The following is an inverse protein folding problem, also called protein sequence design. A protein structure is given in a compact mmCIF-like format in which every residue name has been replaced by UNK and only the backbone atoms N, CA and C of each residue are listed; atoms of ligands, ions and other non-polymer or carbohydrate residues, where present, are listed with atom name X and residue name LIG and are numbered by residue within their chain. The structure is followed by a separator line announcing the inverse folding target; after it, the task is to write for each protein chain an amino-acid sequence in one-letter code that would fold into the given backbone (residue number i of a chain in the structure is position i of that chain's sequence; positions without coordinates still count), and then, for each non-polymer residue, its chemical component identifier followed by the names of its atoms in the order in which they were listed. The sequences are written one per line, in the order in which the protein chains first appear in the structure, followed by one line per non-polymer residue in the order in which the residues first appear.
data_IF_341078980775
#
_entry.id   IF_341078980775
#
_cell.length_a   1.000
_cell.length_b   1.000
_cell.length_c   1.000
_cell.angle_alpha   90.00
_cell.angle_beta   90.00
_cell.angle_gamma   90.00
#
_symmetry.space_group_name_H-M   'P 1'
#
loop_
_entity.id
_entity.type
_entity.pdbx_description
1 polymer ?
#
# COMPACT_ATOMS: atom_id res chain seq x y z
N UNK A 1 23.35 12.21 -8.15
CA UNK A 1 22.09 11.64 -8.19
C UNK A 1 21.59 12.19 -6.44
N UNK A 2 20.29 13.01 -6.56
CA UNK A 2 20.16 14.20 -5.58
C UNK A 2 19.08 13.20 -4.71
N UNK A 3 19.70 12.29 -4.20
CA UNK A 3 18.42 11.61 -2.93
C UNK A 3 17.77 12.79 -2.27
N UNK A 4 16.53 12.86 -2.49
CA UNK A 4 15.61 13.99 -1.54
C UNK A 4 15.05 12.77 -0.72
N UNK A 5 15.46 13.02 0.56
CA UNK A 5 14.67 12.12 1.75
C UNK A 5 12.61 12.59 1.37
N UNK A 6 12.45 11.61 1.38
CA UNK A 6 11.06 11.20 0.88
C UNK A 6 10.23 10.88 -0.30
N UNK A 7 11.52 10.85 -1.44
CA UNK A 7 10.85 10.29 -2.70
C UNK A 7 10.96 8.46 -2.92
N UNK A 8 12.30 8.24 -2.13
CA UNK A 8 12.21 6.67 -1.88
C UNK A 8 11.06 5.43 -0.81
N UNK A 9 11.02 6.24 0.08
CA UNK A 9 9.42 5.43 1.01
C UNK A 9 8.76 5.96 0.38
N UNK A 10 7.88 7.00 -0.10
CA UNK A 10 7.01 7.61 -0.28
C UNK A 10 6.84 6.40 -1.75
N UNK A 11 7.97 6.57 -2.55
CA UNK A 11 7.88 5.57 -4.19
C UNK A 11 7.40 4.14 -3.48
N UNK A 12 8.72 3.40 -2.15
CA UNK A 12 8.11 2.29 -2.13
C UNK A 12 6.65 2.00 -1.59
N UNK A 13 5.88 2.79 -0.52
CA UNK A 13 4.45 2.73 -0.37
C UNK A 13 3.65 2.87 -1.54
N UNK A 14 3.72 3.55 -2.76
CA UNK A 14 3.38 3.64 -3.77
C UNK A 14 2.48 2.07 -3.97
N UNK A 15 4.20 1.81 -4.93
CA UNK A 15 4.32 0.38 -5.37
C UNK A 15 3.77 -0.61 -4.66
N UNK A 16 3.69 -0.67 -3.10
CA UNK A 16 3.26 -2.47 -1.87
C UNK A 16 1.96 -2.12 -2.37
N UNK A 17 1.10 -0.21 -2.49
CA UNK A 17 -0.03 -0.70 -2.61
C UNK A 17 -0.77 -0.77 -3.93
N UNK A 18 -0.12 -0.56 -4.86
CA UNK A 18 -0.40 -1.36 -6.41
C UNK A 18 -0.50 -2.55 -6.66
N UNK A 19 0.77 -2.99 -5.44
CA UNK A 19 0.46 -4.68 -5.83
C UNK A 19 -0.30 -5.19 -4.97
N UNK A 20 -0.91 -4.59 -3.84
CA UNK A 20 -1.91 -5.11 -2.65
C UNK A 20 -3.24 -5.02 -3.68
N UNK A 21 -3.69 -4.41 -4.57
CA UNK A 21 -4.87 -4.04 -5.45
C UNK A 21 -4.49 -4.81 -6.47
N UNK A 22 -3.63 -5.30 -7.18
CA UNK A 22 -3.27 -6.55 -8.09
C UNK A 22 -3.42 -7.68 -7.69
N UNK A 23 -2.98 -7.93 -6.32
CA UNK A 23 -3.52 -9.72 -5.24
C UNK A 23 -4.56 -9.70 -5.13
N UNK A 24 -5.50 -8.66 -4.51
CA UNK A 24 -7.33 -8.40 -4.78
C UNK A 24 -7.66 -8.71 -5.61
N UNK A 25 -7.80 -8.40 -6.79
CA UNK A 25 -8.19 -8.80 -8.14
C UNK A 25 -8.26 -9.92 -8.44
N UNK A 26 -6.68 -10.45 -7.92
CA UNK A 26 -6.44 -11.64 -8.26
C UNK A 26 -6.84 -12.72 -7.41
N UNK A 27 -6.89 -12.75 -6.77
CA UNK A 27 -7.26 -13.56 -5.26
C UNK A 27 -9.11 -13.32 -5.23
N UNK A 28 -9.67 -12.43 -5.90
CA UNK A 28 -10.88 -12.14 -5.94
C UNK A 28 -11.81 -13.13 -6.68
N UNK A 29 -10.87 -14.24 -7.57
CA UNK A 29 -11.40 -14.52 -8.23
C UNK A 29 -11.47 -16.44 -7.46
N UNK A 30 -10.99 -16.72 -6.47
CA UNK A 30 -10.77 -17.57 -5.66
C UNK A 30 -11.87 -18.04 -5.11
N UNK A 31 -12.47 -19.06 -4.73
CA UNK A 31 -13.27 -19.44 -3.86
C UNK A 31 -12.64 -19.32 -2.37
N UNK A 32 -12.88 -18.96 -0.94
CA UNK A 32 -12.41 -19.39 0.22
C UNK A 32 -11.48 -18.64 0.29
N UNK A 33 -11.15 -16.98 -0.34
CA UNK A 33 -10.01 -15.94 -0.39
C UNK A 33 -10.39 -15.04 0.64
N UNK A 34 -12.02 -15.21 1.32
CA UNK A 34 -12.65 -13.81 2.07
C UNK A 34 -12.00 -13.45 3.33
N UNK A 35 -11.28 -13.94 3.63
CA UNK A 35 -9.90 -13.35 4.87
C UNK A 35 -8.97 -13.09 4.51
N UNK A 36 -8.86 -13.87 3.52
CA UNK A 36 -7.29 -13.42 2.89
C UNK A 36 -7.31 -11.84 2.15
N UNK A 37 -8.05 -11.38 1.33
CA UNK A 37 -9.08 -10.30 1.03
C UNK A 37 -9.02 -9.14 1.84
N UNK A 38 -9.72 -9.86 3.31
CA UNK A 38 -9.66 -8.68 4.04
C UNK A 38 -8.91 -8.28 4.87
N UNK A 39 -7.38 -9.03 5.24
CA UNK A 39 -6.71 -9.11 5.20
C UNK A 39 -5.69 -7.87 5.08
N UNK A 40 -5.84 -8.20 3.44
CA UNK A 40 -4.92 -7.49 2.29
C UNK A 40 -5.89 -6.20 2.35
N UNK A 41 -6.63 -5.64 2.50
CA UNK A 41 -7.42 -4.19 2.50
C UNK A 41 -7.03 -4.01 3.91
N UNK A 42 -7.10 -4.35 5.00
CA UNK A 42 -6.45 -4.05 6.33
C UNK A 42 -5.10 -3.13 6.34
N UNK A 43 -4.45 -4.04 5.79
CA UNK A 43 -2.76 -3.75 5.26
C UNK A 43 -2.80 -2.60 4.53
N UNK A 44 -3.56 -2.65 3.06
CA UNK A 44 -3.37 -1.78 2.29
C UNK A 44 -4.18 -0.41 2.88
N UNK A 45 -5.10 -0.39 3.89
CA UNK A 45 -5.22 0.69 4.78
C UNK A 45 -4.30 1.73 5.39
N UNK A 46 -3.63 0.77 6.39
CA UNK A 46 -2.48 0.96 7.33
C UNK A 46 -1.53 1.56 6.36
N UNK A 47 -0.87 0.90 5.09
CA UNK A 47 -0.46 1.99 4.24
C UNK A 47 -0.49 3.05 3.64
N UNK A 48 -1.78 3.29 3.44
CA UNK A 48 -2.40 4.56 3.18
C UNK A 48 -2.62 5.88 4.18
N UNK A 49 -2.35 5.24 5.49
CA UNK A 49 -1.88 6.15 6.70
C UNK A 49 -0.34 6.65 6.99
N UNK A 50 -0.22 5.33 6.56
CA UNK A 50 1.83 5.53 6.72
C UNK A 50 2.15 6.44 5.55
N UNK A 51 1.51 6.59 4.45
CA UNK A 51 1.88 7.34 3.56
C UNK A 51 1.22 8.74 3.10
N UNK A 52 0.32 8.78 3.87
CA UNK A 52 -0.64 10.23 3.96
C UNK A 52 0.62 11.11 5.41
N UNK A 53 1.20 10.29 6.84
CA UNK A 53 2.10 10.63 7.53
C UNK A 53 3.33 11.16 7.11
N UNK A 54 3.62 10.42 5.79
CA UNK A 54 4.90 10.94 5.34
C UNK A 54 4.61 12.04 4.49
N UNK A 55 3.55 12.42 3.74
CA UNK A 55 3.37 13.06 2.82
C UNK A 55 3.03 14.88 3.76
N UNK A 56 2.26 14.25 4.68
CA UNK A 56 2.16 15.71 5.67
C UNK A 56 2.87 16.19 6.42
N UNK A 57 4.23 15.61 6.37
CA UNK A 57 5.66 15.77 7.33
C UNK A 57 6.78 16.55 6.60
N UNK A 58 6.12 18.18 6.38
CA UNK A 58 6.59 19.25 6.44
C UNK A 58 5.53 20.42 7.07
N UNK A 59 5.20 20.68 8.50
CA UNK A 59 5.25 21.35 8.91
C UNK A 59 6.55 22.04 9.96
#
# INVERSE_FOLDING_TARGET
MSYEPGSGECRVLITSKEQIETMLLSLGKLEGTTDILQQLREVHGQLELLHDQRRGGSD
#
